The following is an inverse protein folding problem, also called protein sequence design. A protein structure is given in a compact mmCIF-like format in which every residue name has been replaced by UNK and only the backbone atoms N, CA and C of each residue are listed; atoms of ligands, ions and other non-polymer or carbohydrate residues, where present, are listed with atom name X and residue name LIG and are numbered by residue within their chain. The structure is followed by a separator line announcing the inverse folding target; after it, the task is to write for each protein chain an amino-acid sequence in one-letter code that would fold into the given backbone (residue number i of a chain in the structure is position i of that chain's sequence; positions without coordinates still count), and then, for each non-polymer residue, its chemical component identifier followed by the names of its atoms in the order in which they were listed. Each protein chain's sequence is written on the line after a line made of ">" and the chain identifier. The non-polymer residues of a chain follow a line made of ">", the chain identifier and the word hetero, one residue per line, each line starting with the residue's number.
data_IF_663648810453
#
_entry.id   IF_663648810453
#
_cell.length_a   1.000
_cell.length_b   1.000
_cell.length_c   1.000
_cell.angle_alpha   90.00
_cell.angle_beta   90.00
_cell.angle_gamma   90.00
#
_symmetry.space_group_name_H-M   'P 1'
#
loop_
_entity.id
_entity.type
_entity.pdbx_description
1 polymer ?
#
# COMPACT_ATOMS: atom_id res chain seq x y z
N UNK A 1 -32.80 -22.13 -48.29
CA UNK A 1 -33.47 -22.03 -46.96
C UNK A 1 -32.27 -21.93 -45.44
N UNK A 2 -31.90 -20.65 -45.33
CA UNK A 2 -32.15 -19.39 -44.85
C UNK A 2 -32.11 -19.71 -43.30
N UNK A 3 -31.21 -19.34 -42.92
CA UNK A 3 -30.84 -18.69 -41.20
C UNK A 3 -31.62 -18.79 -40.21
N UNK A 4 -30.95 -19.21 -38.81
CA UNK A 4 -31.32 -18.50 -37.56
C UNK A 4 -29.92 -19.38 -37.14
N UNK A 5 -28.84 -19.05 -36.77
CA UNK A 5 -28.05 -17.38 -36.02
C UNK A 5 -28.85 -17.95 -34.10
N UNK A 6 -27.15 -17.74 -33.62
CA UNK A 6 -26.65 -16.71 -32.48
C UNK A 6 -28.13 -16.52 -31.25
N UNK A 7 -28.30 -17.26 -30.42
CA UNK A 7 -28.19 -17.08 -28.91
C UNK A 7 -28.12 -18.31 -28.17
N UNK A 8 -27.01 -18.40 -27.66
CA UNK A 8 -26.31 -19.08 -26.55
C UNK A 8 -25.41 -18.12 -25.64
N UNK A 9 -25.03 -17.07 -25.89
CA UNK A 9 -23.75 -16.55 -25.55
C UNK A 9 -23.99 -14.86 -24.53
N UNK A 10 -26.03 -14.76 -24.58
CA UNK A 10 -25.76 -13.20 -24.29
C UNK A 10 -26.82 -13.44 -22.73
N UNK A 11 -26.69 -14.83 -21.99
CA UNK A 11 -27.33 -14.83 -20.88
C UNK A 11 -26.55 -14.66 -19.37
N UNK A 12 -25.43 -15.26 -19.63
CA UNK A 12 -24.19 -15.27 -18.69
C UNK A 12 -23.95 -13.40 -18.28
N UNK A 13 -24.14 -12.00 -19.31
CA UNK A 13 -23.71 -11.05 -18.94
C UNK A 13 -24.66 -9.80 -18.97
N UNK A 14 -26.31 -10.46 -17.74
CA UNK A 14 -26.68 -9.78 -17.88
C UNK A 14 -27.41 -9.91 -16.04
N UNK A 15 -26.53 -10.57 -15.37
CA UNK A 15 -26.27 -10.48 -13.58
C UNK A 15 -25.49 -9.99 -12.71
N UNK A 16 -24.64 -9.26 -13.44
CA UNK A 16 -23.41 -8.55 -12.75
C UNK A 16 -23.78 -6.90 -12.83
N UNK A 17 -25.19 -6.81 -12.95
CA UNK A 17 -25.60 -5.22 -12.47
C UNK A 17 -26.89 -5.47 -11.89
N UNK A 18 -26.96 -5.45 -9.98
CA UNK A 18 -27.77 -4.70 -9.62
C UNK A 18 -27.06 -5.38 -8.21
N UNK A 19 -27.07 -3.86 -6.79
CA UNK A 19 -27.14 -4.24 -6.05
C UNK A 19 -28.69 -4.44 -5.37
N UNK A 20 -28.98 -5.20 -4.49
CA UNK A 20 -29.95 -4.89 -3.49
C UNK A 20 -29.95 -6.68 -2.29
N UNK A 21 -29.61 -6.09 -1.33
CA UNK A 21 -30.30 -7.25 -0.21
C UNK A 21 -31.83 -7.14 -0.12
N UNK A 22 -32.46 -8.11 0.18
CA UNK A 22 -32.71 -8.41 1.33
C UNK A 22 -32.42 -10.15 1.89
N UNK A 23 -31.91 -10.31 2.84
CA UNK A 23 -32.40 -11.76 3.06
C UNK A 23 -33.74 -12.62 3.31
N UNK A 24 -33.52 -13.92 2.79
CA UNK A 24 -33.97 -14.80 4.05
C UNK A 24 -33.60 -16.54 3.34
N UNK A 25 -33.56 -17.45 4.25
CA UNK A 25 -32.78 -18.92 3.98
C UNK A 25 -33.25 -20.01 3.64
N UNK A 26 -32.39 -21.02 3.93
CA UNK A 26 -32.86 -22.43 3.64
C UNK A 26 -32.10 -22.96 2.11
N UNK A 27 -30.80 -23.28 2.49
CA UNK A 27 -30.66 -24.72 1.49
C UNK A 27 -29.26 -25.14 2.69
N UNK A 28 -29.55 -26.11 3.31
CA UNK A 28 -28.04 -26.70 3.69
C UNK A 28 -27.19 -27.90 2.95
N UNK A 29 -26.28 -27.07 2.90
CA UNK A 29 -25.62 -28.70 1.29
C UNK A 29 -24.16 -28.87 2.54
N UNK A 30 -24.49 -29.26 3.47
CA UNK A 30 -23.16 -30.22 4.02
C UNK A 30 -22.43 -31.38 2.63
N UNK A 31 -21.53 -30.81 2.74
CA UNK A 31 -19.85 -31.67 1.78
C UNK A 31 -19.68 -31.12 1.03
N UNK A 32 -18.21 -29.95 1.02
CA UNK A 32 -17.24 -29.62 -0.13
C UNK A 32 -16.07 -30.53 0.37
N UNK A 33 -15.62 -31.64 -0.72
CA UNK A 33 -14.24 -32.31 -0.55
C UNK A 33 -12.70 -31.20 -0.46
N UNK A 34 -12.14 -31.72 0.28
CA UNK A 34 -11.06 -30.62 0.71
C UNK A 34 -9.93 -30.45 -0.78
N UNK A 35 -10.31 -29.43 -1.20
CA UNK A 35 -9.29 -28.82 -2.25
C UNK A 35 -8.01 -28.30 -1.89
N UNK A 36 -7.06 -28.91 -2.34
CA UNK A 36 -5.77 -28.58 -2.42
C UNK A 36 -5.59 -26.95 -2.78
N UNK A 37 -5.34 -26.26 -1.77
CA UNK A 37 -5.37 -24.15 -1.93
C UNK A 37 -3.62 -24.54 -3.00
N UNK A 38 -3.80 -24.75 -4.66
CA UNK A 38 -2.73 -24.27 -5.27
C UNK A 38 -2.95 -22.68 -5.45
N UNK A 39 -2.44 -21.72 -5.18
CA UNK A 39 -2.81 -20.34 -4.80
C UNK A 39 -2.63 -20.00 -6.45
N UNK A 40 -3.88 -20.28 -7.26
CA UNK A 40 -4.29 -19.27 -8.52
C UNK A 40 -4.85 -18.20 -8.05
N UNK A 41 -4.40 -16.78 -8.25
CA UNK A 41 -5.15 -15.77 -8.27
C UNK A 41 -6.16 -15.82 -9.37
N UNK A 42 -7.93 -15.64 -9.30
CA UNK A 42 -8.34 -15.31 -10.27
C UNK A 42 -8.04 -14.56 -11.02
N UNK A 43 -7.36 -14.02 -12.59
CA UNK A 43 -7.24 -13.32 -13.45
C UNK A 43 -8.31 -11.62 -12.76
N UNK A 44 -9.13 -11.66 -12.01
CA UNK A 44 -9.82 -10.47 -12.01
C UNK A 44 -9.59 -10.09 -10.52
N UNK A 45 -8.65 -10.75 -9.79
CA UNK A 45 -7.66 -9.91 -8.40
C UNK A 45 -6.02 -9.34 -9.12
N UNK A 46 -6.02 -9.53 -10.10
CA UNK A 46 -4.76 -9.33 -10.38
C UNK A 46 -5.03 -7.63 -11.12
N UNK A 47 -5.80 -7.27 -11.74
CA UNK A 47 -6.85 -6.04 -12.01
C UNK A 47 -6.71 -4.86 -11.01
N UNK A 48 -6.43 -5.65 -9.19
CA UNK A 48 -6.68 -4.93 -8.39
C UNK A 48 -5.44 -5.18 -7.59
N UNK A 49 -4.19 -5.00 -8.21
CA UNK A 49 -3.42 -4.63 -6.78
C UNK A 49 -2.67 -3.29 -7.10
N UNK A 50 -2.26 -2.61 -6.15
CA UNK A 50 -1.05 -1.80 -6.29
C UNK A 50 0.45 -2.20 -6.83
N UNK A 51 1.31 -2.08 -7.40
CA UNK A 51 2.27 -2.28 -7.42
C UNK A 51 3.34 -1.19 -6.96
N UNK A 52 4.25 -0.94 -6.46
CA UNK A 52 5.32 -0.42 -5.54
C UNK A 52 6.59 -0.36 -6.30
N UNK A 53 7.53 0.99 -6.66
CA UNK A 53 8.54 0.74 -7.19
C UNK A 53 9.36 1.66 -5.56
N UNK A 54 10.16 1.03 -5.34
CA UNK A 54 10.44 1.06 -3.78
C UNK A 54 11.86 1.83 -4.17
N UNK A 55 12.68 2.77 -4.24
CA UNK A 55 14.38 3.64 -4.67
C UNK A 55 14.47 3.65 -3.20
N UNK A 56 15.64 2.82 -2.68
CA UNK A 56 16.43 3.51 -1.07
C UNK A 56 17.04 4.38 -1.81
N UNK A 57 17.66 5.25 -1.07
CA UNK A 57 18.69 6.00 -0.77
C UNK A 57 20.17 5.44 -1.29
N UNK A 58 20.59 4.37 -0.16
CA UNK A 58 22.00 3.90 -0.37
C UNK A 58 21.43 2.20 0.04
N UNK A 59 22.66 1.12 -0.01
CA UNK A 59 22.48 -0.27 0.16
C UNK A 59 22.24 -0.47 1.59
N UNK A 60 22.17 0.14 2.61
CA UNK A 60 22.26 -0.25 3.99
C UNK A 60 20.47 -0.28 3.93
N UNK A 61 19.79 0.88 3.31
CA UNK A 61 18.17 0.98 3.83
C UNK A 61 18.24 -0.66 2.63
N UNK A 62 18.72 -0.27 1.74
CA UNK A 62 18.39 -1.40 0.82
C UNK A 62 18.25 -3.23 0.89
N UNK A 63 19.20 -3.10 1.86
CA UNK A 63 19.16 -4.50 2.61
C UNK A 63 18.46 -4.25 3.64
N UNK A 64 17.23 -3.64 4.23
CA UNK A 64 16.31 -3.72 5.14
C UNK A 64 15.31 -4.36 4.36
N UNK A 65 14.95 -3.89 2.96
CA UNK A 65 13.68 -4.30 2.22
C UNK A 65 14.09 -5.45 1.36
N UNK A 66 15.11 -5.51 0.75
CA UNK A 66 15.49 -7.09 0.42
C UNK A 66 15.29 -8.41 1.48
N UNK A 67 15.15 -8.04 2.89
CA UNK A 67 15.07 -8.91 3.91
C UNK A 67 13.45 -8.92 4.41
N UNK A 68 12.18 -8.14 3.96
CA UNK A 68 11.68 -7.76 4.29
C UNK A 68 10.36 -9.12 4.61
N UNK A 69 11.05 -9.71 6.14
CA UNK A 69 10.30 -10.74 6.44
C UNK A 69 8.64 -10.39 6.92
N UNK A 70 8.21 -9.17 6.64
CA UNK A 70 7.11 -9.16 7.58
C UNK A 70 6.14 -8.62 6.26
N UNK A 71 6.46 -8.99 5.08
CA UNK A 71 5.28 -8.66 4.21
C UNK A 71 4.74 -10.71 3.39
N UNK A 72 3.35 -10.17 3.66
CA UNK A 72 3.07 -11.49 3.13
C UNK A 72 2.34 -11.26 1.39
N UNK A 73 2.00 -12.21 0.39
CA UNK A 73 1.11 -12.20 -0.13
C UNK A 73 -0.17 -11.80 0.05
N UNK A 74 -0.64 -10.40 -0.68
CA UNK A 74 -2.21 -10.35 -0.31
C UNK A 74 -2.47 -9.46 0.81
N UNK A 75 -1.18 -8.78 1.58
CA UNK A 75 -1.36 -8.00 2.56
C UNK A 75 -1.46 -6.49 2.10
N UNK A 76 -2.51 -5.89 2.37
CA UNK A 76 -2.82 -4.30 2.00
C UNK A 76 -2.17 -3.55 2.54
N UNK A 77 -1.15 -3.45 3.46
CA UNK A 77 -0.15 -2.84 4.09
C UNK A 77 1.73 -3.21 3.75
N UNK A 78 2.00 -2.40 3.53
CA UNK A 78 3.91 -2.73 3.16
C UNK A 78 4.19 -1.58 4.61
N UNK A 79 4.93 -2.52 5.48
CA UNK A 79 5.73 -1.50 6.19
C UNK A 79 6.78 -0.75 5.84
N UNK A 80 7.15 0.44 6.50
CA UNK A 80 8.25 1.12 6.50
C UNK A 80 9.14 1.15 7.61
N UNK A 81 10.79 1.05 7.24
CA UNK A 81 11.81 1.30 8.39
C UNK A 81 12.20 2.77 8.68
N UNK A 82 12.20 3.16 9.41
CA UNK A 82 12.73 3.91 10.38
C UNK A 82 14.86 3.73 10.05
N UNK A 83 15.25 4.75 8.91
CA UNK A 83 16.73 4.46 8.87
C UNK A 83 18.02 4.38 9.17
N UNK A 84 17.61 5.28 11.13
CA UNK A 84 18.96 6.64 11.73
C UNK A 84 17.66 6.14 12.87
N UNK A 85 18.76 6.50 14.39
CA UNK A 85 18.59 6.38 15.53
C UNK A 85 18.06 7.96 15.66
N UNK A 86 16.86 8.07 16.39
CA UNK A 86 16.33 9.64 16.07
C UNK A 86 15.83 9.62 17.46
N UNK A 87 16.13 10.64 18.39
CA UNK A 87 15.10 10.77 20.00
C UNK A 87 13.94 11.92 19.30
N UNK A 88 12.94 11.66 19.59
CA UNK A 88 12.04 12.59 19.84
C UNK A 88 11.67 12.94 21.23
N UNK A 89 11.98 14.14 21.71
CA UNK A 89 11.93 14.68 22.81
C UNK A 89 10.68 14.97 23.25
N UNK A 90 10.46 14.74 24.67
CA UNK A 90 8.94 14.95 25.10
C UNK A 90 8.26 16.36 24.68
N UNK A 91 6.73 16.16 24.38
CA UNK A 91 6.04 17.04 24.13
C UNK A 91 6.61 17.87 22.79
N UNK A 92 7.32 17.30 22.26
CA UNK A 92 7.91 17.75 20.66
C UNK A 92 7.30 17.30 19.44
N UNK A 93 7.90 17.84 18.33
CA UNK A 93 7.13 17.43 16.98
C UNK A 93 8.50 17.42 16.18
N UNK A 94 8.89 16.18 16.27
CA UNK A 94 9.95 15.45 15.04
C UNK A 94 9.43 14.93 14.00
N UNK A 95 10.91 15.48 12.50
CA UNK A 95 10.52 15.33 11.13
C UNK A 95 12.00 13.45 11.05
N UNK A 96 11.52 12.48 11.32
CA UNK A 96 11.96 11.27 10.46
C UNK A 96 12.32 10.91 9.11
N UNK A 97 13.05 10.85 8.48
CA UNK A 97 13.76 10.27 7.32
C UNK A 97 13.05 9.29 6.92
N UNK A 98 12.96 8.61 5.94
CA UNK A 98 12.68 7.06 6.28
C UNK A 98 13.35 6.35 5.06
N UNK A 99 14.57 7.44 4.03
CA UNK A 99 15.84 7.09 3.41
C UNK A 99 15.17 6.23 2.21
N UNK A 100 13.80 6.58 1.53
CA UNK A 100 13.52 6.13 0.64
C UNK A 100 12.37 6.61 -0.22
N UNK A 101 12.18 6.96 -1.48
CA UNK A 101 10.97 7.28 -2.35
C UNK A 101 10.93 6.15 -3.40
N UNK A 102 9.39 6.98 -3.58
CA UNK A 102 8.41 5.63 -4.11
C UNK A 102 7.52 6.08 -4.92
N UNK A 103 7.29 4.99 -6.35
CA UNK A 103 6.42 5.53 -7.26
C UNK A 103 5.11 4.24 -7.15
N UNK A 104 4.01 4.47 -6.88
CA UNK A 104 3.37 3.71 -7.03
C UNK A 104 2.41 3.57 -8.34
N UNK A 105 2.16 2.58 -8.74
CA UNK A 105 1.11 2.14 -9.94
C UNK A 105 0.02 1.02 -9.80
N UNK A 106 -0.98 1.15 -10.68
CA UNK A 106 -1.98 -0.24 -10.86
C UNK A 106 -1.41 -1.37 -12.08
N UNK A 107 -1.39 -2.31 -11.96
CA UNK A 107 -0.96 -3.69 -12.59
C UNK A 107 -2.34 -3.61 -13.85
N UNK A 108 -2.05 -3.46 -15.09
CA UNK A 108 -2.82 -3.78 -16.34
C UNK A 108 -2.95 -5.23 -16.29
N UNK A 109 -4.16 -5.87 -17.34
CA UNK A 109 -4.18 -7.26 -17.54
C UNK A 109 -3.04 -7.74 -18.58
N UNK A 110 -2.20 -6.90 -18.96
CA UNK A 110 -0.98 -7.40 -20.15
C UNK A 110 0.10 -7.11 -18.83
N UNK A 111 0.02 -6.97 -17.86
CA UNK A 111 1.17 -6.55 -16.84
C UNK A 111 1.73 -5.51 -17.27
N UNK A 112 1.36 -4.48 -17.60
CA UNK A 112 2.10 -3.00 -18.24
C UNK A 112 1.58 -2.41 -17.04
N UNK A 113 2.22 -1.56 -16.47
CA UNK A 113 1.85 -0.05 -15.21
C UNK A 113 1.26 0.65 -16.10
N UNK A 114 -0.12 1.33 -15.31
CA UNK A 114 -1.18 2.52 -15.73
C UNK A 114 -0.07 3.35 -15.00
N UNK A 115 -0.57 4.61 -15.10
CA UNK A 115 -0.54 5.65 -14.37
C UNK A 115 -0.10 5.79 -13.07
N UNK A 116 0.68 6.18 -12.67
CA UNK A 116 0.90 6.64 -11.23
C UNK A 116 -0.08 6.47 -10.70
N UNK A 117 -0.47 6.21 -9.16
CA UNK A 117 -1.18 6.11 -8.13
C UNK A 117 -1.33 6.92 -6.76
N UNK A 118 -1.97 7.41 -6.19
CA UNK A 118 -1.93 7.83 -4.99
C UNK A 118 -1.78 6.69 -3.96
N UNK A 119 -1.24 6.73 -2.57
CA UNK A 119 -1.62 5.84 -1.67
C UNK A 119 -1.31 6.54 -0.07
N UNK A 120 -1.94 5.85 0.63
CA UNK A 120 -1.50 6.49 2.12
C UNK A 120 -1.08 6.00 3.47
N UNK A 121 -0.41 6.87 4.25
CA UNK A 121 0.50 6.15 4.83
C UNK A 121 -0.22 6.10 6.16
N UNK A 122 -0.59 5.11 6.85
CA UNK A 122 -0.77 4.74 8.01
C UNK A 122 -0.02 4.33 9.09
N UNK A 123 -0.21 4.59 10.45
CA UNK A 123 0.31 4.23 11.60
C UNK A 123 -0.05 2.71 11.56
N UNK A 124 1.49 1.80 11.93
CA UNK A 124 0.98 0.61 11.99
C UNK A 124 0.11 0.62 13.81
N UNK A 125 -0.54 -0.70 14.09
CA UNK A 125 -1.39 -0.39 15.47
C UNK A 125 -0.72 -1.24 16.62
N UNK A 126 0.76 -1.08 15.85
CA UNK A 126 1.58 -1.24 17.04
C UNK A 126 2.55 0.04 17.70
N UNK A 127 2.17 0.90 16.66
CA UNK A 127 2.53 2.41 16.91
C UNK A 127 2.11 2.92 18.65
N UNK A 128 0.78 2.35 18.71
CA UNK A 128 0.13 3.25 20.21
C UNK A 128 0.51 2.39 21.30
N UNK A 129 1.89 1.49 21.55
CA UNK A 129 2.55 1.26 22.24
C UNK A 129 3.42 1.69 22.71
N UNK A 130 3.93 2.72 21.81
CA UNK A 130 4.91 4.18 21.69
C UNK A 130 4.02 5.13 22.65
N UNK A 131 4.78 6.29 22.75
CA UNK A 131 4.24 7.46 23.05
C UNK A 131 3.89 8.47 21.79
N UNK A 132 4.79 8.32 20.29
CA UNK A 132 4.81 8.09 19.09
C UNK A 132 3.15 8.71 18.25
N UNK A 133 2.87 9.72 17.88
CA UNK A 133 1.53 10.02 17.41
C UNK A 133 2.22 10.84 14.97
N UNK A 134 1.54 9.80 14.79
CA UNK A 134 1.68 10.64 13.31
C UNK A 134 0.79 12.20 13.48
N UNK A 135 1.24 13.02 13.09
CA UNK A 135 1.66 14.09 13.38
C UNK A 135 0.42 14.85 12.58
N UNK A 136 0.31 14.75 11.26
CA UNK A 136 -0.97 14.53 10.10
C UNK A 136 -2.03 13.76 9.94
N UNK A 137 -1.89 13.06 10.97
CA UNK A 137 -2.81 11.55 11.17
C UNK A 137 -2.76 10.40 10.25
N UNK A 138 -2.94 10.92 9.17
CA UNK A 138 -2.66 9.91 7.67
C UNK A 138 -2.05 10.64 6.89
N UNK A 139 -0.80 10.11 6.02
CA UNK A 139 0.01 10.77 4.85
C UNK A 139 -0.86 10.48 3.74
N UNK A 140 -1.04 11.35 3.11
CA UNK A 140 -1.46 11.36 1.80
C UNK A 140 -0.75 11.76 0.86
N UNK A 141 -0.07 10.57 0.21
CA UNK A 141 0.77 10.94 -0.96
C UNK A 141 0.56 11.14 -1.81
N UNK A 142 0.81 11.88 -3.10
CA UNK A 142 0.09 12.01 -4.44
C UNK A 142 0.83 11.38 -5.55
N UNK A 143 0.12 10.69 -6.67
CA UNK A 143 0.48 9.85 -7.59
C UNK A 143 2.07 10.50 -8.49
N UNK A 144 2.20 11.73 -8.27
CA UNK A 144 3.82 12.25 -8.95
C UNK A 144 4.73 12.84 -7.47
N UNK A 145 4.21 12.45 -6.33
CA UNK A 145 5.46 12.62 -6.05
C UNK A 145 6.83 11.63 -5.80
N UNK A 146 7.68 12.29 -5.59
CA UNK A 146 9.09 11.63 -5.81
C UNK A 146 10.22 12.07 -5.19
N UNK A 147 9.90 12.52 -3.75
CA UNK A 147 10.67 13.25 -3.11
C UNK A 147 10.66 11.77 -2.10
N UNK A 148 11.86 12.41 -1.10
CA UNK A 148 12.03 11.32 0.31
C UNK A 148 10.87 11.30 0.74
N UNK A 149 10.44 10.01 1.59
CA UNK A 149 9.71 9.67 2.61
C UNK A 149 9.77 10.40 3.70
N UNK A 150 8.81 11.04 4.59
CA UNK A 150 9.40 11.52 5.95
C UNK A 150 8.07 11.11 6.59
N UNK A 151 8.16 10.78 8.17
CA UNK A 151 7.10 11.31 9.14
C UNK A 151 7.18 12.05 9.97
N UNK A 152 6.40 13.21 10.13
CA UNK A 152 6.14 13.83 10.88
C UNK A 152 5.56 12.99 12.38
N UNK A 153 6.60 13.21 13.58
CA UNK A 153 6.10 12.06 15.03
C UNK A 153 5.81 13.26 16.09
N UNK A 154 4.61 13.70 16.61
CA UNK A 154 4.36 13.81 17.99
C UNK A 154 5.00 13.41 19.31
N UNK A 155 5.51 13.39 20.07
CA UNK A 155 5.60 12.75 21.24
C UNK A 155 4.66 13.35 22.05
N UNK A 156 3.69 12.88 22.82
CA UNK A 156 2.56 13.11 23.28
C UNK A 156 2.70 12.50 24.82
N UNK A 157 4.06 12.23 25.47
CA UNK A 157 4.62 12.16 27.27
C UNK A 157 5.84 13.50 27.40
N UNK A 158 5.72 12.80 28.70
CA UNK A 158 6.86 13.89 29.03
C UNK A 158 8.00 13.38 29.38
N UNK A 159 8.34 11.89 28.57
CA UNK A 159 9.78 11.90 28.22
C UNK A 159 10.22 11.39 26.77
N UNK A 160 11.22 11.59 26.96
CA UNK A 160 12.17 11.43 25.38
C UNK A 160 11.32 9.91 24.98
N UNK A 161 11.97 9.62 23.98
CA UNK A 161 11.41 8.56 23.17
C UNK A 161 12.34 7.95 21.94
N UNK A 162 13.70 7.39 21.85
CA UNK A 162 14.02 6.90 21.01
C UNK A 162 13.49 6.06 19.59
N UNK A 163 13.30 6.60 18.54
CA UNK A 163 13.20 5.31 17.63
C UNK A 163 14.28 5.06 17.00
N UNK A 164 14.58 3.58 16.77
CA UNK A 164 15.88 3.22 15.83
C UNK A 164 15.69 2.77 15.20
N UNK A 165 16.83 2.66 14.56
CA UNK A 165 16.95 1.60 12.84
C UNK A 165 16.59 0.68 12.59
N UNK A 166 15.62 0.42 12.07
CA UNK A 166 14.97 -0.73 11.71
C UNK A 166 13.49 -1.28 12.53
N UNK A 167 12.93 0.12 12.82
CA UNK A 167 11.61 0.26 13.77
C UNK A 167 10.66 -0.40 12.24
N UNK A 168 9.38 -0.19 12.54
CA UNK A 168 8.51 0.10 11.94
C UNK A 168 7.50 0.78 12.39
N UNK A 169 6.89 1.94 12.17
CA UNK A 169 6.00 2.79 12.86
C UNK A 169 4.76 2.69 11.91
N UNK A 170 4.92 3.13 10.81
CA UNK A 170 3.79 3.32 9.90
C UNK A 170 4.02 2.07 8.53
N UNK A 171 3.28 2.10 8.15
CA UNK A 171 2.98 1.15 6.56
C UNK A 171 2.24 2.38 5.48
N UNK A 172 2.81 1.56 4.12
CA UNK A 172 1.88 2.23 3.21
C UNK A 172 0.88 1.32 2.89
N UNK A 173 -0.44 1.66 2.45
CA UNK A 173 -1.58 1.32 2.60
C UNK A 173 -2.74 2.06 0.98
N UNK A 174 -2.94 0.92 0.22
CA UNK A 174 -3.55 1.15 -1.02
C UNK A 174 -4.99 2.02 -0.65
N UNK A 175 -4.97 2.91 -1.38
CA UNK A 175 -6.54 4.13 -0.94
C UNK A 175 -7.42 3.25 -1.00
N UNK A 176 -8.08 2.19 -2.13
CA UNK A 176 -8.86 1.19 -2.29
C UNK A 176 -8.84 -0.31 -1.35
N UNK A 177 -8.13 0.06 -0.16
CA UNK A 177 -7.50 -1.63 0.26
C UNK A 177 -7.18 -2.30 -0.61
N UNK A 178 -6.54 -2.36 -1.45
CA UNK A 178 -6.13 -3.93 -2.38
C UNK A 178 -4.94 -3.97 -2.20
N UNK A 179 -4.62 -5.85 -2.27
CA UNK A 179 -2.93 -6.00 -1.98
C UNK A 179 -2.09 -5.33 -2.66
N UNK A 180 -0.87 -5.07 -2.14
CA UNK A 180 0.03 -4.51 -2.69
C UNK A 180 1.08 -5.56 -2.64
N UNK A 181 2.19 -4.74 -3.77
CA UNK A 181 3.38 -6.03 -4.78
C UNK A 181 4.18 -4.91 -4.59
N UNK A 182 5.70 -4.70 -4.32
CA UNK A 182 6.65 -4.14 -4.48
C UNK A 182 8.06 -4.89 -5.11
N UNK A 183 9.08 -3.51 -5.37
CA UNK A 183 9.86 -4.38 -6.24
C UNK A 183 10.72 -2.91 -5.49
N UNK A 184 12.57 -3.89 -5.05
CA UNK A 184 13.47 -2.22 -4.62
C UNK A 184 13.96 -2.33 -6.35
N UNK A 185 14.32 -0.62 -6.51
CA UNK A 185 14.26 -0.46 -7.66
C UNK A 185 15.84 0.18 -7.38
N UNK A 186 16.89 0.76 -8.65
CA UNK A 186 18.32 1.39 -8.25
C UNK A 186 17.63 2.77 -8.37
N UNK A 187 16.21 2.93 -9.47
CA UNK A 187 16.00 4.30 -10.55
C UNK A 187 14.86 4.55 -10.13
N UNK A 188 13.79 5.37 -10.00
CA UNK A 188 12.52 5.61 -10.29
C UNK A 188 12.69 6.58 -11.61
N UNK A 189 11.31 6.33 -12.62
CA UNK A 189 11.16 7.47 -13.36
C UNK A 189 10.98 8.65 -13.32
N UNK A 190 11.56 9.67 -14.28
CA UNK A 190 11.33 11.36 -13.57
C UNK A 190 10.02 11.46 -14.23
N UNK A 191 9.19 11.58 -13.28
CA UNK A 191 7.96 12.60 -13.46
C UNK A 191 8.16 13.76 -13.20
N UNK A 192 7.14 14.64 -14.03
CA UNK A 192 7.38 16.35 -13.85
C UNK A 192 7.29 17.02 -12.34
N UNK A 193 7.17 16.79 -11.39
CA UNK A 193 7.19 17.53 -10.02
C UNK A 193 8.34 17.05 -9.55
N UNK A 194 9.61 16.39 -9.60
CA UNK A 194 10.83 16.51 -9.01
C UNK A 194 10.93 16.01 -7.74
N UNK A 195 11.78 16.39 -6.51
CA UNK A 195 12.43 16.04 -5.42
C UNK A 195 11.43 17.18 -4.25
N UNK A 196 10.36 17.70 -4.67
CA UNK A 196 10.02 18.78 -3.93
C UNK A 196 8.45 18.24 -2.77
N UNK A 197 9.26 18.07 -1.59
CA UNK A 197 7.93 17.67 -0.59
C UNK A 197 8.01 18.22 0.62
N UNK A 198 6.96 18.28 0.78
CA UNK A 198 6.63 19.84 2.26
C UNK A 198 6.63 21.13 1.85
N UNK A 199 5.85 21.71 2.07
CA UNK A 199 5.27 23.24 1.61
C UNK A 199 5.01 24.07 0.33
N UNK A 200 5.10 23.03 -1.12
CA UNK A 200 5.06 23.49 -1.85
C UNK A 200 3.47 23.91 -2.44
N UNK A 201 2.32 24.05 -2.02
CA UNK A 201 0.96 24.71 -2.15
C UNK A 201 1.07 25.32 -0.96
N UNK A 202 1.35 26.81 -1.45
CA UNK A 202 0.63 27.89 -0.57
C UNK A 202 0.98 28.34 1.16
N UNK A 203 1.16 29.42 1.25
CA UNK A 203 1.46 30.06 1.93
C UNK A 203 0.40 29.89 3.40
#
# INVERSE_FOLDING_TARGET
>A
MRLINRITLDVCNLLENKCMFPLNPILSISRFPKIKRVGFYSPCLIKRMMHVLLKPNNDEVKALYQNHKSFYEGDCGLDLFCVEDQTVEAHDTSIINLGIRVSAFKKQEDGRPTKSVGWLMFPRSSMAKTPLRLSNSVGVIDPQFRGELRLSLDNIKDFPYTVKKGDRLVQMVSYDGEPITFEVVDELDETQRGSKGFGSTGR
#
